data_IF_434132131347
#
_entry.id   IF_434132131347
#
_cell.length_a   1.000
_cell.length_b   1.000
_cell.length_c   1.000
_cell.angle_alpha   90.00
_cell.angle_beta   90.00
_cell.angle_gamma   90.00
#
_symmetry.space_group_name_H-M   'P 1'
#
loop_
_entity.id
_entity.type
_entity.pdbx_description
1 polymer ?
#
# COMPACT_ATOMS: atom_id res chain seq x y z
N UNK A 1 -20.14 -3.93 2.38
CA UNK A 1 -19.05 -3.63 2.97
C UNK A 1 -18.96 -2.91 4.05
N UNK A 2 -17.54 -2.77 4.65
CA UNK A 2 -17.69 -2.25 6.24
C UNK A 2 -17.44 -1.37 6.12
N UNK A 3 -16.96 0.27 6.39
CA UNK A 3 -16.33 1.08 6.35
C UNK A 3 -14.48 0.98 6.22
N UNK A 4 -14.25 1.65 5.40
CA UNK A 4 -12.52 1.56 4.51
C UNK A 4 -12.06 3.04 5.37
N UNK A 5 -11.08 2.41 5.57
CA UNK A 5 -9.71 3.53 5.53
C UNK A 5 -8.60 3.71 5.07
N UNK A 6 -8.43 4.76 4.28
CA UNK A 6 -7.24 4.62 3.08
C UNK A 6 -6.47 5.58 3.50
N UNK A 7 -5.06 5.04 3.59
CA UNK A 7 -4.13 5.78 4.73
C UNK A 7 -3.22 6.03 2.98
N UNK A 8 -2.93 7.31 2.86
CA UNK A 8 -2.57 7.96 1.22
C UNK A 8 -1.24 8.86 1.04
N UNK A 9 -0.39 8.38 0.35
CA UNK A 9 0.57 9.53 0.36
C UNK A 9 0.43 10.98 -0.37
N UNK A 10 1.42 12.05 -0.20
CA UNK A 10 0.52 13.49 -0.81
C UNK A 10 1.21 13.43 -1.98
N UNK A 11 1.31 12.76 -2.96
CA UNK A 11 1.81 12.76 -4.53
C UNK A 11 0.61 13.90 -4.65
N UNK A 12 0.53 14.61 -6.07
CA UNK A 12 0.02 15.89 -6.24
C UNK A 12 -1.24 14.79 -7.11
N UNK A 13 -0.98 13.89 -7.71
CA UNK A 13 -2.22 13.25 -8.30
C UNK A 13 -3.33 12.88 -7.13
N UNK A 14 -2.89 12.51 -6.20
CA UNK A 14 -3.95 12.53 -4.82
C UNK A 14 -5.06 13.08 -4.33
N UNK A 15 -4.20 14.70 -4.54
CA UNK A 15 -4.60 15.87 -3.72
C UNK A 15 -5.72 16.29 -4.77
N UNK A 16 -5.65 15.95 -6.11
CA UNK A 16 -6.04 16.47 -7.02
C UNK A 16 -7.84 16.47 -7.13
N UNK A 17 -8.42 17.78 -7.78
CA UNK A 17 -9.89 17.99 -7.83
C UNK A 17 -11.22 16.56 -7.99
N UNK A 18 -10.48 15.67 -9.37
CA UNK A 18 -11.07 14.62 -9.54
C UNK A 18 -11.28 13.18 -8.24
N UNK A 19 -10.02 13.38 -7.93
CA UNK A 19 -9.76 12.54 -6.78
C UNK A 19 -10.65 13.02 -5.35
N UNK A 20 -10.56 14.10 -5.36
CA UNK A 20 -11.51 14.76 -3.88
C UNK A 20 -12.94 14.29 -4.34
N UNK A 21 -13.51 14.84 -5.57
CA UNK A 21 -14.99 14.53 -5.90
C UNK A 21 -15.20 12.66 -5.62
N UNK A 22 -13.80 11.98 -5.99
CA UNK A 22 -14.44 10.46 -6.21
C UNK A 22 -14.50 10.09 -4.66
N UNK A 23 -13.15 10.71 -3.73
CA UNK A 23 -13.61 10.02 -2.19
C UNK A 23 -15.15 11.08 -1.93
N UNK A 24 -15.71 11.82 -1.44
CA UNK A 24 -16.65 12.37 -1.38
C UNK A 24 -18.21 11.71 -1.70
N UNK A 25 -18.04 11.32 -3.00
CA UNK A 25 -18.53 10.27 -3.53
C UNK A 25 -19.16 9.24 -2.56
N UNK A 26 -18.22 8.49 -1.44
CA UNK A 26 -18.13 7.57 -1.29
C UNK A 26 -17.81 7.87 0.27
N UNK A 27 -19.32 7.86 1.76
CA UNK A 27 -19.58 8.05 2.51
C UNK A 27 -18.72 6.88 3.44
N UNK A 28 -18.41 5.50 3.11
CA UNK A 28 -18.04 4.28 3.30
C UNK A 28 -16.79 4.45 3.71
N UNK A 29 -15.95 5.73 2.90
CA UNK A 29 -14.30 5.71 2.88
C UNK A 29 -13.65 7.31 3.90
N UNK A 30 -13.07 6.75 4.78
CA UNK A 30 -12.17 7.76 5.13
C UNK A 30 -10.91 7.75 4.95
N UNK A 31 -10.41 8.94 3.84
CA UNK A 31 -9.03 9.05 3.72
C UNK A 31 -8.06 9.90 4.67
N UNK A 32 -6.95 9.22 5.16
CA UNK A 32 -5.79 10.23 5.90
C UNK A 32 -4.67 10.38 5.04
N UNK A 33 -4.43 11.45 4.57
CA UNK A 33 -3.06 11.95 4.06
C UNK A 33 -1.98 11.80 4.95
N UNK A 34 -0.78 11.46 4.36
CA UNK A 34 0.63 11.10 5.21
C UNK A 34 1.35 12.40 5.15
N UNK A 35 1.60 13.15 5.60
CA UNK A 35 3.19 14.17 5.89
C UNK A 35 3.69 14.39 5.05
N UNK A 36 4.26 15.41 4.10
CA UNK A 36 5.14 15.41 2.81
C UNK A 36 6.25 15.01 3.54
N UNK A 37 7.41 13.94 2.37
CA UNK A 37 8.24 13.12 2.84
C UNK A 37 8.57 12.44 4.08
N UNK A 38 7.07 11.62 4.27
CA UNK A 38 7.24 10.67 5.20
C UNK A 38 7.06 9.41 4.84
N UNK A 39 7.77 8.52 3.95
CA UNK A 39 8.29 7.59 3.48
C UNK A 39 8.02 6.32 4.59
N UNK A 40 8.62 6.42 5.84
CA UNK A 40 8.17 5.41 6.94
C UNK A 40 6.69 5.00 7.18
N UNK A 41 5.83 6.22 7.19
CA UNK A 41 4.46 5.87 7.86
C UNK A 41 4.31 5.08 6.55
N UNK A 42 4.69 5.31 5.13
CA UNK A 42 3.51 4.33 4.35
C UNK A 42 3.82 2.80 4.07
N UNK A 43 2.95 2.17 4.48
CA UNK A 43 3.23 0.70 4.89
C UNK A 43 3.28 0.08 3.03
N UNK A 44 3.48 0.95 2.15
CA UNK A 44 3.42 0.51 0.98
C UNK A 44 4.86 0.17 0.33
N UNK A 45 5.79 1.18 1.19
CA UNK A 45 7.29 0.75 0.54
C UNK A 45 8.11 0.25 1.58
N UNK A 46 7.45 -0.64 2.71
CA UNK A 46 7.77 -2.03 2.74
C UNK A 46 7.76 -3.05 1.68
N UNK A 47 6.17 -2.92 1.28
CA UNK A 47 5.64 -4.21 0.33
C UNK A 47 6.36 -4.02 -0.81
N UNK A 48 6.71 -2.15 -1.41
CA UNK A 48 7.94 -2.72 -2.32
C UNK A 48 9.65 -2.77 -2.32
N UNK A 49 9.83 -2.71 -1.31
CA UNK A 49 10.79 -3.32 -0.80
C UNK A 49 11.11 -4.35 -0.78
N UNK A 50 10.34 -5.72 -0.19
CA UNK A 50 9.49 -6.75 -0.23
C UNK A 50 9.94 -7.40 -1.58
N UNK A 51 8.96 -6.59 -2.53
CA UNK A 51 8.89 -7.15 -3.86
C UNK A 51 10.15 -6.87 -4.45
N UNK A 52 10.69 -5.58 -4.68
CA UNK A 52 12.33 -5.47 -5.23
C UNK A 52 13.26 -6.67 -4.57
N UNK A 53 13.16 -7.24 -3.71
CA UNK A 53 13.99 -7.78 -2.78
C UNK A 53 14.40 -9.06 -3.68
N UNK A 54 12.75 -9.55 -3.66
CA UNK A 54 12.06 -10.89 -4.18
C UNK A 54 12.65 -11.15 -5.96
N UNK A 55 12.82 -10.13 -6.43
CA UNK A 55 12.95 -9.64 -7.86
C UNK A 55 14.53 -9.94 -8.25
N UNK A 56 15.20 -9.76 -7.40
CA UNK A 56 16.44 -9.15 -7.54
C UNK A 56 17.66 -10.01 -8.75
N UNK A 57 17.58 -11.32 -8.16
CA UNK A 57 17.72 -12.86 -8.98
C UNK A 57 17.23 -12.81 -10.49
N UNK A 58 16.07 -11.92 -10.85
CA UNK A 58 15.17 -12.52 -11.83
C UNK A 58 15.71 -11.61 -12.80
N UNK A 59 16.14 -12.58 -14.37
CA UNK A 59 16.94 -11.53 -15.71
C UNK A 59 15.43 -12.29 -16.18
N UNK A 60 14.05 -11.47 -16.01
CA UNK A 60 13.10 -11.54 -17.73
C UNK A 60 13.64 -10.92 -18.64
N UNK A 61 13.23 -11.57 -20.04
CA UNK A 61 13.80 -11.23 -20.91
C UNK A 61 12.99 -10.24 -21.68
N UNK A 62 11.47 -10.06 -21.17
CA UNK A 62 10.43 -8.94 -21.81
C UNK A 62 10.15 -8.53 -20.45
N UNK A 63 8.80 -7.54 -20.70
CA UNK A 63 8.28 -6.80 -19.87
C UNK A 63 7.12 -7.85 -19.50
N UNK A 64 6.59 -8.25 -20.50
CA UNK A 64 5.19 -9.08 -20.24
C UNK A 64 5.80 -10.50 -19.06
N UNK A 65 7.48 -11.34 -19.03
CA UNK A 65 7.40 -12.19 -17.97
C UNK A 65 7.91 -11.12 -16.77
N UNK A 66 8.32 -10.04 -16.75
CA UNK A 66 8.65 -9.05 -15.82
C UNK A 66 7.00 -8.72 -14.84
N UNK A 67 5.63 -8.45 -15.75
CA UNK A 67 4.84 -8.68 -14.85
C UNK A 67 4.16 -9.35 -14.62
N UNK A 68 4.37 -10.75 -14.80
CA UNK A 68 4.19 -12.05 -14.83
C UNK A 68 4.64 -12.50 -13.39
N UNK A 69 5.65 -12.34 -13.34
CA UNK A 69 6.56 -12.62 -12.16
C UNK A 69 6.56 -11.45 -10.92
N UNK A 70 6.01 -10.71 -11.42
CA UNK A 70 4.73 -8.93 -10.00
C UNK A 70 3.90 -9.65 -9.33
N UNK A 71 2.89 -9.89 -11.12
CA UNK A 71 1.47 -10.40 -10.30
C UNK A 71 1.76 -11.12 -9.53
N UNK A 72 2.47 -12.41 -9.69
CA UNK A 72 2.18 -13.82 -8.71
C UNK A 72 3.31 -13.78 -7.44
N UNK A 73 4.08 -12.17 -7.50
CA UNK A 73 3.83 -12.44 -6.30
C UNK A 73 3.75 -11.26 -5.22
N UNK A 74 3.15 -10.42 -6.01
CA UNK A 74 1.92 -9.31 -5.09
C UNK A 74 0.68 -10.43 -4.67
N UNK A 75 0.47 -11.53 -5.44
CA UNK A 75 -0.58 -12.05 -5.25
C UNK A 75 -0.35 -13.15 -4.17
N UNK A 76 1.05 -13.53 -4.30
CA UNK A 76 1.47 -14.31 -2.98
C UNK A 76 1.18 -13.62 -1.42
N UNK A 77 1.72 -12.20 -1.70
CA UNK A 77 1.76 -11.05 -0.67
C UNK A 77 0.35 -10.78 0.28
N UNK A 78 -0.92 -11.23 -0.84
CA UNK A 78 -2.04 -11.07 -0.84
C UNK A 78 -2.28 -12.05 0.24
N UNK A 79 -1.86 -13.51 0.41
CA UNK A 79 -2.19 -14.71 1.08
C UNK A 79 -1.40 -14.70 2.27
N UNK A 80 -0.69 -13.87 2.73
CA UNK A 80 0.19 -13.76 3.90
C UNK A 80 -0.19 -12.62 4.69
N UNK A 81 -1.57 -13.16 5.77
CA UNK A 81 -1.67 -11.97 6.82
C UNK A 81 -0.52 -11.37 7.36
N UNK A 82 -0.40 -11.92 8.33
CA UNK A 82 1.22 -11.67 8.65
C UNK A 82 1.98 -11.02 8.13
N UNK A 83 2.13 -11.03 7.40
CA UNK A 83 3.80 -10.50 6.58
C UNK A 83 3.02 -8.89 5.89
N UNK A 84 1.80 -8.95 5.84
CA UNK A 84 0.87 -7.80 5.49
C UNK A 84 0.84 -7.02 7.03
N UNK A 85 0.52 -7.81 8.09
CA UNK A 85 0.15 -7.08 9.63
C UNK A 85 2.02 -6.43 9.82
N UNK A 86 2.57 -7.12 9.65
CA UNK A 86 4.38 -7.10 9.74
C UNK A 86 5.03 -5.37 9.07
N UNK A 87 4.46 -5.56 7.75
CA UNK A 87 4.63 -3.90 7.10
C UNK A 87 3.88 -2.88 7.51
N UNK A 88 2.48 -2.93 8.21
CA UNK A 88 1.71 -2.09 9.33
C UNK A 88 2.08 -2.01 10.59
N UNK A 89 2.90 -2.98 11.13
CA UNK A 89 3.78 -2.46 12.83
C UNK A 89 4.91 -1.63 12.59
N UNK A 90 5.65 -2.07 11.37
CA UNK A 90 6.77 -1.07 11.17
C UNK A 90 6.24 0.67 10.76
N UNK A 91 5.54 1.19 10.61
CA UNK A 91 4.72 2.30 10.58
C UNK A 91 4.76 2.78 11.84
N UNK A 92 4.62 2.04 13.07
CA UNK A 92 4.27 2.26 14.23
C UNK A 92 2.72 2.73 14.19
N UNK A 93 2.40 2.58 13.04
CA UNK A 93 -0.19 2.43 13.15
C UNK A 93 -0.24 1.89 14.23
N UNK A 94 -0.88 2.05 14.81
CA UNK A 94 -2.11 1.49 15.13
C UNK A 94 -2.76 1.14 14.38
N UNK A 95 -3.56 0.25 14.14
CA UNK A 95 -4.53 -0.81 14.04
C UNK A 95 -5.69 -1.51 14.47
N UNK A 96 -5.45 -1.18 16.06
CA UNK A 96 -6.45 -1.71 16.87
C UNK A 96 -6.51 -0.78 18.02
N UNK A 97 -7.39 -0.05 18.19
CA UNK A 97 -7.43 1.43 18.98
C UNK A 97 -8.08 0.75 20.49
N UNK A 98 -8.21 -0.74 20.52
CA UNK A 98 -8.58 -1.20 22.27
C UNK A 98 -7.30 -2.02 22.89
N UNK A 99 -6.22 -1.50 22.57
CA UNK A 99 -4.89 -2.30 23.26
C UNK A 99 -4.52 -0.91 24.31
N UNK A 100 -4.76 -0.30 24.19
CA UNK A 100 -4.75 0.78 25.79
C UNK A 100 -5.87 0.81 26.58
#
# INVERSE_FOLDING_TARGET
GGPIVLIWDNVSTHLDARMRALIEARPWLTVFYLPTYAPDLNPVEMAWSHLKRSLGNLAPCTLDELAKVIRSRLKQMQYRASLLDAFLAHTGLITNPRST
#
